data_IF_891880466977
#
_entry.id   IF_891880466977
#
_cell.length_a   1.000
_cell.length_b   1.000
_cell.length_c   1.000
_cell.angle_alpha   90.00
_cell.angle_beta   90.00
_cell.angle_gamma   90.00
#
_symmetry.space_group_name_H-M   'P 1'
#
loop_
_entity.id
_entity.type
_entity.pdbx_description
1 polymer ?
#
# COMPACT_ATOMS: atom_id res chain seq x y z
N UNK A 1 -3.65 32.97 8.64
CA UNK A 1 -4.19 31.31 8.22
C UNK A 1 -3.22 30.46 8.86
N UNK A 2 -4.58 29.31 9.09
CA UNK A 2 -3.60 28.31 9.23
C UNK A 2 -2.24 27.65 8.39
N UNK A 3 -1.36 27.31 8.79
CA UNK A 3 -0.13 27.02 7.58
C UNK A 3 -0.13 25.44 7.89
N UNK A 4 -0.04 24.74 7.03
CA UNK A 4 0.46 23.03 6.84
C UNK A 4 2.11 23.02 6.17
N UNK A 5 2.57 22.24 6.73
CA UNK A 5 3.98 21.72 6.42
C UNK A 5 4.25 20.57 5.20
N UNK A 6 4.23 20.75 3.69
CA UNK A 6 4.48 19.62 2.93
C UNK A 6 5.18 18.49 3.34
N UNK A 7 4.74 17.48 3.39
CA UNK A 7 5.64 16.05 3.75
C UNK A 7 6.94 16.17 3.18
N UNK A 8 6.78 16.30 1.65
CA UNK A 8 7.92 16.13 0.62
C UNK A 8 8.91 16.96 0.70
N UNK A 9 8.43 18.17 0.27
CA UNK A 9 9.38 19.40 0.28
C UNK A 9 9.74 20.04 1.74
N UNK A 10 9.44 19.91 2.52
CA UNK A 10 9.15 20.34 4.26
C UNK A 10 8.68 21.59 4.33
N UNK A 11 8.66 22.25 3.47
CA UNK A 11 8.25 24.00 3.37
C UNK A 11 7.11 24.34 3.68
N UNK A 12 6.59 24.96 4.59
CA UNK A 12 5.20 25.98 4.90
C UNK A 12 4.24 26.16 4.06
N UNK A 13 3.16 25.93 4.08
CA UNK A 13 2.10 26.17 2.66
C UNK A 13 1.06 26.91 3.30
N UNK A 14 0.08 28.10 2.89
CA UNK A 14 -1.12 27.84 3.32
C UNK A 14 -1.84 27.10 2.43
N UNK A 15 -3.18 26.42 3.58
CA UNK A 15 -4.14 25.10 3.20
C UNK A 15 -4.42 25.45 1.87
N UNK A 16 -4.89 26.33 1.26
CA UNK A 16 -5.03 26.42 0.18
C UNK A 16 -3.87 26.53 -1.51
N UNK A 17 -2.64 26.12 -0.66
CA UNK A 17 -1.91 25.74 -1.62
C UNK A 17 -1.82 24.24 -1.44
N UNK A 18 -2.00 23.59 -0.70
CA UNK A 18 -1.94 21.93 -0.50
C UNK A 18 -2.67 21.30 -1.24
N UNK A 19 -2.35 20.39 -1.97
CA UNK A 19 -2.83 19.59 -2.60
C UNK A 19 -4.79 19.31 -2.13
N UNK A 20 -5.64 19.10 -2.30
CA UNK A 20 -6.76 18.02 -2.07
C UNK A 20 -6.73 16.53 -2.65
N UNK A 21 -6.06 16.72 -3.96
CA UNK A 21 -5.90 15.53 -4.07
C UNK A 21 -4.90 14.43 -3.36
N UNK A 22 -5.52 13.52 -3.20
CA UNK A 22 -5.27 12.00 -2.78
C UNK A 22 -3.54 11.53 -3.44
N UNK A 23 -2.98 10.94 -2.37
CA UNK A 23 -1.60 10.75 -3.30
C UNK A 23 -1.45 9.39 -2.68
N UNK A 24 -1.21 7.95 -3.34
CA UNK A 24 -1.11 8.06 -4.31
C UNK A 24 -2.64 8.58 -5.27
N UNK A 25 -2.80 8.75 -6.57
CA UNK A 25 -4.19 9.27 -7.46
C UNK A 25 -4.61 8.22 -7.97
N UNK A 26 -5.65 8.37 -7.91
CA UNK A 26 -7.19 7.35 -7.88
C UNK A 26 -6.49 7.14 -9.52
N UNK A 27 -6.74 8.10 -10.13
CA UNK A 27 -6.37 7.69 -11.67
C UNK A 27 -5.06 7.02 -12.47
N UNK A 28 -4.41 6.22 -11.36
CA UNK A 28 -3.64 5.14 -11.54
C UNK A 28 -3.55 3.99 -10.39
N UNK A 29 -4.73 3.28 -10.74
CA UNK A 29 -5.56 2.33 -10.24
C UNK A 29 -5.13 1.80 -8.43
N UNK A 30 -5.08 3.11 -7.83
CA UNK A 30 -5.09 2.71 -6.50
C UNK A 30 -6.22 3.47 -5.67
N UNK A 31 -7.58 2.32 -5.86
CA UNK A 31 -8.61 2.48 -5.20
C UNK A 31 -8.47 3.02 -3.98
N UNK A 32 -9.82 3.55 -3.28
CA UNK A 32 -9.44 4.29 -1.46
C UNK A 32 -9.74 3.13 -1.20
N UNK A 33 -8.66 3.09 0.50
CA UNK A 33 -8.66 2.17 1.37
C UNK A 33 -10.72 1.64 1.41
N UNK A 34 -10.34 0.74 0.83
CA UNK A 34 -11.83 -0.33 1.45
C UNK A 34 -11.61 -1.13 2.78
N UNK A 35 -12.21 -0.57 3.54
CA UNK A 35 -12.33 -1.40 5.03
C UNK A 35 -13.48 -1.63 4.98
N UNK A 36 -12.96 -3.43 5.41
CA UNK A 36 -14.18 -4.57 5.15
C UNK A 36 -14.94 -4.51 6.90
N UNK A 37 -15.98 -4.23 6.55
CA UNK A 37 -17.56 -4.39 6.88
C UNK A 37 -17.54 -5.87 7.52
N UNK A 38 -16.81 -6.05 8.47
CA UNK A 38 -17.52 -7.13 9.38
C UNK A 38 -18.41 -7.83 9.47
N UNK A 39 -19.29 -6.50 10.54
CA UNK A 39 -20.79 -6.90 10.49
C UNK A 39 -21.76 -7.26 9.49
N UNK A 40 -21.51 -6.63 8.64
CA UNK A 40 -22.03 -6.88 7.17
C UNK A 40 -22.01 -8.10 6.49
N UNK A 41 -20.40 -8.96 6.49
CA UNK A 41 -20.16 -10.30 6.28
C UNK A 41 -20.83 -11.05 6.95
N UNK A 42 -21.04 -10.89 8.37
CA UNK A 42 -21.67 -12.09 9.46
C UNK A 42 -23.06 -12.27 9.11
N UNK A 43 -23.92 -10.64 8.90
CA UNK A 43 -25.28 -10.86 8.66
C UNK A 43 -25.56 -11.50 7.30
N UNK A 44 -24.48 -11.11 6.38
CA UNK A 44 -24.70 -12.11 5.29
C UNK A 44 -24.66 -13.52 4.94
N UNK A 45 -23.98 -14.02 6.09
CA UNK A 45 -23.55 -15.18 5.88
C UNK A 45 -24.27 -15.95 7.02
N UNK A 46 -25.27 -14.92 8.14
CA UNK A 46 -26.30 -15.68 8.90
C UNK A 46 -27.64 -15.83 8.15
N UNK A 47 -27.68 -14.42 6.92
CA UNK A 47 -28.80 -14.68 6.25
C UNK A 47 -28.86 -15.94 4.69
N UNK A 48 -27.58 -16.51 4.62
CA UNK A 48 -28.04 -17.30 3.71
C UNK A 48 -27.49 -17.04 1.76
N UNK A 49 -27.65 -15.89 2.53
CA UNK A 49 -27.38 -15.24 0.53
C UNK A 49 -25.90 -16.02 -0.20
N UNK A 50 -24.77 -15.84 0.59
CA UNK A 50 -23.75 -16.34 0.09
C UNK A 50 -24.13 -17.54 -0.06
N UNK A 51 -24.38 -19.05 0.48
CA UNK A 51 -24.49 -20.22 0.98
C UNK A 51 -25.61 -20.18 -0.45
N UNK A 52 -26.91 -19.26 -1.11
CA UNK A 52 -27.71 -19.98 -2.03
C UNK A 52 -27.13 -19.47 -3.56
N UNK A 53 -26.42 -18.40 -3.51
CA UNK A 53 -25.28 -17.95 -4.73
C UNK A 53 -24.33 -19.12 -4.87
N UNK A 54 -23.46 -19.83 -4.09
CA UNK A 54 -22.69 -21.23 -3.91
C UNK A 54 -23.79 -22.17 -4.50
N UNK A 55 -24.74 -22.06 -4.55
CA UNK A 55 -25.86 -23.47 -4.57
C UNK A 55 -26.12 -23.31 -6.53
N UNK A 56 -26.33 -22.11 -6.39
CA UNK A 56 -26.19 -21.48 -8.38
C UNK A 56 -24.96 -21.32 -8.87
N UNK A 57 -23.78 -22.23 -8.05
CA UNK A 57 -22.87 -22.72 -9.24
C UNK A 57 -22.28 -21.33 -9.81
N UNK A 58 -22.47 -19.43 -8.99
CA UNK A 58 -21.49 -18.93 -9.12
C UNK A 58 -20.50 -19.09 -9.15
N UNK A 59 -19.38 -18.60 -9.58
CA UNK A 59 -17.42 -18.46 -9.58
C UNK A 59 -17.50 -17.88 -7.79
N UNK A 60 -16.83 -18.23 -7.14
CA UNK A 60 -16.33 -18.03 -6.04
C UNK A 60 -15.71 -16.82 -5.67
N UNK A 61 -14.78 -16.74 -6.64
CA UNK A 61 -14.14 -15.31 -7.19
C UNK A 61 -14.67 -14.19 -7.33
N UNK A 62 -16.07 -14.30 -8.56
CA UNK A 62 -16.99 -13.43 -8.44
C UNK A 62 -17.95 -13.06 -7.68
N UNK A 63 -18.44 -13.96 -6.64
CA UNK A 63 -19.49 -14.06 -5.22
C UNK A 63 -18.72 -13.27 -4.31
N UNK A 64 -17.04 -13.33 -4.38
CA UNK A 64 -16.67 -12.25 -3.56
C UNK A 64 -16.40 -11.10 -4.03
N UNK A 65 -16.14 -10.50 -5.13
CA UNK A 65 -15.65 -9.28 -5.51
C UNK A 65 -17.23 -9.14 -5.13
N UNK A 66 -17.99 -9.41 -5.73
CA UNK A 66 -19.50 -8.84 -6.10
C UNK A 66 -19.77 -8.22 -4.43
N UNK A 67 -20.08 -9.36 -3.49
CA UNK A 67 -20.33 -9.08 -2.23
C UNK A 67 -19.55 -7.86 -1.36
N UNK A 68 -18.16 -7.94 -1.90
CA UNK A 68 -17.02 -7.34 -1.24
C UNK A 68 -17.42 -5.72 -1.74
N UNK A 69 -17.80 -5.51 -3.37
CA UNK A 69 -17.68 -4.13 -3.58
C UNK A 69 -18.94 -2.92 -3.53
N UNK A 70 -20.08 -4.02 -3.10
CA UNK A 70 -21.48 -3.61 -3.10
C UNK A 70 -21.81 -3.41 -1.98
N UNK A 71 -21.67 -4.23 -0.73
CA UNK A 71 -21.91 -3.98 0.97
C UNK A 71 -21.40 -4.46 1.75
N UNK A 72 -19.77 -4.74 1.63
CA UNK A 72 -18.42 -5.02 2.80
C UNK A 72 -17.41 -3.91 2.31
N UNK A 73 -17.51 -3.15 1.41
CA UNK A 73 -16.91 -1.79 1.74
C UNK A 73 -16.83 -0.61 2.18
N UNK A 74 -16.09 0.04 3.01
CA UNK A 74 -16.65 1.53 3.94
C UNK A 74 -15.18 2.14 3.13
N UNK A 75 -15.79 3.26 2.44
CA UNK A 75 -14.58 4.03 2.74
C UNK A 75 -14.03 5.09 3.74
N UNK A 76 -13.49 4.55 4.54
CA UNK A 76 -12.56 5.09 5.90
C UNK A 76 -12.44 5.99 5.63
N UNK A 77 -12.15 6.94 4.03
CA UNK A 77 -11.31 8.06 3.75
C UNK A 77 -12.32 8.59 2.69
N UNK A 78 -13.26 9.05 2.43
CA UNK A 78 -14.04 9.59 1.01
C UNK A 78 -13.05 10.88 0.73
N UNK A 79 -12.35 11.78 1.60
CA UNK A 79 -11.69 12.47 0.85
C UNK A 79 -10.10 11.86 1.12
N UNK A 80 -9.98 10.81 1.13
CA UNK A 80 -8.29 10.09 0.61
C UNK A 80 -7.56 9.92 1.97
N UNK A 81 -6.74 8.99 1.85
CA UNK A 81 -5.57 8.46 2.77
C UNK A 81 -5.35 10.00 3.67
N UNK A 82 -4.33 10.67 3.24
CA UNK A 82 -4.31 11.80 4.00
C UNK A 82 -4.15 13.29 3.43
N UNK A 83 -5.52 13.99 2.66
CA UNK A 83 -5.30 14.99 2.36
C UNK A 83 -5.01 15.90 2.79
N UNK A 84 -3.88 16.83 1.81
CA UNK A 84 -2.85 18.44 2.68
C UNK A 84 -1.74 17.41 2.89
N UNK A 85 -1.79 15.92 2.96
CA UNK A 85 -0.26 15.95 3.00
C UNK A 85 1.02 16.42 1.80
N UNK A 86 0.49 16.80 1.09
CA UNK A 86 1.51 17.42 -0.08
C UNK A 86 0.88 19.19 -0.68
N UNK A 87 2.07 19.70 -1.18
CA UNK A 87 1.37 20.79 -1.72
C UNK A 87 1.35 20.43 -3.39
N UNK A 88 0.64 21.48 -3.89
CA UNK A 88 0.52 21.07 -4.99
C UNK A 88 1.44 20.58 -6.07
N UNK A 89 2.62 21.39 -6.12
CA UNK A 89 3.57 21.19 -6.80
C UNK A 89 4.35 19.83 -6.28
N UNK A 90 4.46 19.48 -5.14
CA UNK A 90 5.05 18.16 -4.85
C UNK A 90 4.05 16.62 -5.38
N UNK A 91 2.76 16.95 -5.39
CA UNK A 91 1.59 15.90 -5.81
C UNK A 91 1.55 16.00 -7.37
N UNK A 92 1.97 17.24 -7.74
CA UNK A 92 2.19 17.09 -9.32
C UNK A 92 3.21 16.67 -9.65
N UNK A 93 4.45 16.67 -9.35
CA UNK A 93 5.96 15.80 -9.06
C UNK A 93 5.42 14.63 -9.20
N UNK A 94 4.98 14.37 -8.28
CA UNK A 94 4.89 12.66 -7.75
C UNK A 94 4.22 11.75 -8.96
N UNK A 95 3.33 12.49 -9.69
CA UNK A 95 2.37 11.97 -10.75
C UNK A 95 3.19 11.28 -11.63
N UNK A 96 4.25 11.71 -11.96
CA UNK A 96 5.23 10.76 -13.04
C UNK A 96 6.27 9.87 -12.38
N UNK A 97 6.06 9.83 -11.18
CA UNK A 97 6.60 8.08 -10.29
C UNK A 97 5.34 7.38 -10.48
N UNK A 98 4.29 7.25 -10.26
CA UNK A 98 3.02 6.91 -10.17
C UNK A 98 2.54 6.45 -11.80
N UNK A 99 2.92 7.02 -12.46
CA UNK A 99 2.88 6.13 -14.03
C UNK A 99 3.49 5.58 -14.24
N UNK A 100 4.59 5.35 -13.84
CA UNK A 100 6.07 4.51 -13.79
C UNK A 100 5.42 3.32 -12.82
N UNK A 101 4.86 3.49 -11.62
CA UNK A 101 4.01 2.38 -10.78
C UNK A 101 3.08 1.74 -11.56
N UNK A 102 2.11 2.45 -12.09
CA UNK A 102 0.97 2.13 -12.92
C UNK A 102 1.59 0.87 -14.05
N UNK A 103 2.93 1.20 -14.63
CA UNK A 103 3.44 0.56 -15.56
C UNK A 103 3.70 -1.07 -14.78
N UNK A 104 4.20 -1.12 -13.28
CA UNK A 104 4.34 -2.46 -13.01
C UNK A 104 2.99 -3.13 -12.16
N UNK A 105 2.09 -2.15 -11.27
CA UNK A 105 1.13 -2.53 -11.75
C UNK A 105 0.21 -3.33 -12.75
N UNK A 106 0.13 -2.62 -13.79
CA UNK A 106 -0.48 -3.31 -15.04
C UNK A 106 0.28 -4.67 -15.07
N UNK A 107 1.55 -4.83 -15.26
CA UNK A 107 2.23 -6.15 -15.48
C UNK A 107 2.50 -7.43 -14.48
N UNK A 108 1.51 -6.88 -13.18
CA UNK A 108 1.30 -7.61 -12.38
C UNK A 108 2.88 -7.68 -11.38
N UNK A 109 3.66 -6.81 -11.36
CA UNK A 109 4.92 -6.97 -10.97
C UNK A 109 6.05 -8.35 -11.87
N UNK A 110 5.61 -9.03 -12.92
CA UNK A 110 5.73 -10.30 -13.53
C UNK A 110 7.63 -9.87 -13.72
N UNK A 111 8.69 -10.50 -13.13
CA UNK A 111 9.94 -10.49 -13.46
C UNK A 111 10.41 -10.50 -14.80
N UNK A 112 9.71 -11.33 -15.67
CA UNK A 112 9.69 -11.29 -17.13
C UNK A 112 9.52 -9.97 -17.91
N UNK A 113 8.44 -9.28 -17.62
CA UNK A 113 8.23 -7.82 -17.81
C UNK A 113 8.86 -6.46 -17.72
N UNK A 114 8.85 -6.73 -16.11
CA UNK A 114 9.74 -5.67 -15.31
C UNK A 114 11.19 -5.68 -15.35
N UNK A 115 12.01 -6.68 -16.06
CA UNK A 115 13.46 -6.83 -16.79
C UNK A 115 13.47 -6.04 -17.68
N UNK A 116 12.46 -6.03 -18.73
CA UNK A 116 12.68 -5.09 -19.75
C UNK A 116 12.37 -3.67 -19.67
N UNK A 117 11.58 -2.93 -18.61
CA UNK A 117 11.79 -1.65 -17.86
C UNK A 117 13.35 -1.04 -18.41
N UNK A 118 12.83 0.24 -18.77
CA UNK A 118 14.41 1.32 -18.34
C UNK A 118 14.94 1.31 -16.65
N UNK A 119 16.33 1.55 -16.49
CA UNK A 119 16.35 1.94 -15.44
C UNK A 119 15.91 2.97 -14.42
N UNK A 120 15.46 3.75 -15.65
CA UNK A 120 14.73 4.78 -15.30
C UNK A 120 13.22 4.42 -14.75
N UNK A 121 12.52 4.28 -15.74
CA UNK A 121 11.16 3.55 -14.77
C UNK A 121 11.32 2.87 -13.77
N UNK A 122 12.39 1.58 -13.47
CA UNK A 122 12.46 0.95 -12.28
C UNK A 122 12.90 1.65 -11.07
N UNK A 123 13.74 2.63 -11.02
CA UNK A 123 13.97 3.81 -9.92
C UNK A 123 12.81 4.67 -10.04
N UNK A 124 11.96 5.09 -10.85
CA UNK A 124 10.61 6.10 -10.63
C UNK A 124 9.25 4.77 -10.01
N UNK A 125 9.47 3.81 -10.39
CA UNK A 125 8.92 2.68 -9.56
C UNK A 125 9.00 2.78 -8.16
N UNK A 126 10.40 2.49 -7.53
CA UNK A 126 11.05 2.53 -6.47
C UNK A 126 10.45 3.73 -5.77
N UNK A 127 10.59 5.06 -6.47
CA UNK A 127 10.43 6.32 -5.49
C UNK A 127 8.93 6.49 -5.46
N UNK A 128 8.30 5.92 -6.42
CA UNK A 128 6.75 6.24 -6.38
C UNK A 128 6.27 5.57 -4.99
N UNK A 129 6.36 4.02 -4.28
CA UNK A 129 6.41 3.17 -3.64
C UNK A 129 7.00 3.98 -2.60
N UNK A 130 8.10 4.30 -2.15
CA UNK A 130 8.68 5.16 -0.88
C UNK A 130 7.94 6.40 -0.97
N UNK A 131 7.59 7.19 -1.56
CA UNK A 131 6.53 8.20 -1.39
C UNK A 131 5.14 7.85 -0.50
N UNK A 132 4.74 7.06 -0.91
CA UNK A 132 2.87 6.37 -0.78
C UNK A 132 2.94 6.64 1.21
N UNK A 133 4.75 5.84 1.50
CA UNK A 133 4.83 5.37 2.92
C UNK A 133 4.61 7.38 3.78
N UNK A 134 5.22 8.27 2.63
CA UNK A 134 4.86 9.80 3.22
C UNK A 134 3.62 10.09 3.57
N UNK A 135 2.58 9.11 2.83
CA UNK A 135 1.23 10.26 3.03
C UNK A 135 0.38 8.76 3.31
N UNK A 136 0.92 8.01 5.02
CA UNK A 136 0.18 7.61 5.66
C UNK A 136 -0.18 8.12 6.71
N UNK A 137 -1.07 7.75 7.30
CA UNK A 137 -1.40 8.49 8.95
C UNK A 137 -0.36 7.68 9.89
N UNK A 138 -0.57 6.63 10.12
CA UNK A 138 0.48 6.33 10.79
C UNK A 138 2.00 6.87 11.39
N UNK A 139 2.03 7.17 9.92
CA UNK A 139 3.38 7.84 9.43
C UNK A 139 3.34 9.51 9.83
N UNK A 140 2.33 9.84 10.31
CA UNK A 140 1.68 11.36 10.60
C UNK A 140 3.43 12.53 11.07
N UNK A 141 4.13 11.49 12.12
CA UNK A 141 4.94 12.61 13.12
C UNK A 141 6.15 11.99 12.26
N UNK A 142 6.45 11.25 11.39
CA UNK A 142 7.50 10.18 10.97
C UNK A 142 8.73 11.07 10.02
N UNK A 143 10.23 11.16 10.25
CA UNK A 143 11.21 11.84 9.65
C UNK A 143 11.93 11.14 8.62
N UNK A 144 11.20 10.87 7.46
CA UNK A 144 11.89 9.61 6.57
C UNK A 144 13.27 10.62 5.91
N UNK A 145 14.38 9.87 6.24
CA UNK A 145 15.56 9.98 5.67
C UNK A 145 15.67 10.10 3.76
N UNK A 146 14.49 9.47 3.20
CA UNK A 146 14.50 9.06 1.51
C UNK A 146 14.14 10.11 1.35
N UNK A 147 13.53 11.43 2.06
CA UNK A 147 12.83 12.43 1.06
C UNK A 147 13.73 13.30 -0.10
N UNK A 148 15.41 13.52 0.13
CA UNK A 148 16.15 13.63 -0.96
C UNK A 148 16.05 12.63 -2.31
N UNK A 149 16.17 11.13 -2.05
CA UNK A 149 16.24 9.92 -2.97
C UNK A 149 14.99 10.67 -3.77
N UNK A 150 14.02 10.99 -3.30
CA UNK A 150 12.06 11.08 -4.30
C UNK A 150 12.62 12.27 -4.57
N UNK A 151 13.14 13.40 -3.94
CA UNK A 151 12.99 14.75 -4.65
C UNK A 151 14.44 15.00 -5.84
N UNK A 152 15.35 14.10 -5.59
CA UNK A 152 15.94 14.39 -6.47
C UNK A 152 16.05 12.95 -7.30
N UNK A 153 15.56 14.08 -8.77
CA UNK A 153 14.79 13.25 -10.14
C UNK A 153 16.19 12.47 -10.85
N UNK A 154 17.96 12.64 -10.67
CA UNK A 154 18.75 11.79 -10.60
C UNK A 154 19.14 10.69 -10.02
N UNK A 155 18.58 10.98 -8.63
CA UNK A 155 19.45 9.78 -7.62
C UNK A 155 18.83 8.70 -8.20
N UNK A 156 20.09 7.78 -8.19
CA UNK A 156 19.65 6.36 -8.68
C UNK A 156 20.27 5.08 -7.25
N UNK A 157 20.52 5.79 -5.88
CA UNK A 157 21.09 5.03 -5.44
C UNK A 157 20.11 6.12 -3.46
N UNK A 158 20.31 4.93 -2.76
CA UNK A 158 19.46 5.42 -1.35
C UNK A 158 20.09 4.72 -0.63
N UNK A 159 21.24 5.26 0.36
CA UNK A 159 21.64 4.86 1.39
C UNK A 159 21.52 5.03 3.03
N UNK A 160 20.17 5.62 2.75
CA UNK A 160 19.47 5.70 4.67
C UNK A 160 19.23 3.86 5.00
N UNK A 161 18.06 4.68 6.24
CA UNK A 161 17.84 3.27 6.54
C UNK A 161 17.07 2.80 6.70
N UNK A 162 15.66 3.41 6.03
CA UNK A 162 14.62 2.58 5.39
C UNK A 162 14.79 1.83 4.48
N UNK A 163 14.59 0.55 4.75
CA UNK A 163 14.31 -0.81 3.55
C UNK A 163 12.75 -0.57 3.33
N UNK A 164 12.83 -1.22 2.24
CA UNK A 164 11.07 -1.14 1.57
C UNK A 164 10.88 -2.93 0.47
N UNK A 165 10.28 -3.29 1.64
CA UNK A 165 10.05 -5.02 1.04
C UNK A 165 8.66 -4.98 0.51
N UNK A 166 8.25 -6.19 -0.26
CA UNK A 166 7.22 -6.13 -0.99
C UNK A 166 6.86 -7.66 -1.05
N UNK A 167 5.52 -8.55 -0.97
CA UNK A 167 4.91 -9.56 -1.88
C UNK A 167 3.81 -9.38 -2.62
N UNK A 168 3.36 -9.63 -3.42
CA UNK A 168 2.33 -10.19 -4.16
C UNK A 168 1.34 -11.09 -3.79
N UNK A 169 -0.20 -10.59 -3.82
CA UNK A 169 -1.17 -10.74 -2.99
C UNK A 169 -1.63 -12.15 -3.46
N UNK A 170 -2.17 -13.13 -2.84
CA UNK A 170 -2.78 -14.36 -3.10
C UNK A 170 -3.91 -14.40 -2.56
N UNK A 171 -4.71 -15.84 -2.30
CA UNK A 171 -5.55 -16.18 -1.41
C UNK A 171 -4.92 -16.24 -0.05
N UNK A 172 -3.68 -16.74 0.25
CA UNK A 172 -3.35 -16.67 1.59
C UNK A 172 -3.06 -15.02 2.12
N UNK A 173 -2.85 -14.35 1.56
CA UNK A 173 -2.92 -13.02 2.21
C UNK A 173 -3.82 -12.53 2.76
N UNK A 174 -5.05 -12.64 1.87
CA UNK A 174 -6.51 -12.41 1.96
C UNK A 174 -7.02 -12.79 3.18
N UNK A 175 -7.61 -12.34 4.28
CA UNK A 175 -8.86 -12.82 5.14
C UNK A 175 -9.81 -13.29 5.00
N UNK A 176 -10.38 -14.39 4.49
CA UNK A 176 -11.87 -14.97 3.59
C UNK A 176 -11.57 -14.35 1.95
N UNK A 177 -10.49 -13.89 1.99
CA UNK A 177 -10.76 -13.97 0.23
C UNK A 177 -10.84 -12.08 0.11
N UNK A 178 -11.04 -11.48 0.82
CA UNK A 178 -11.42 -10.07 0.85
C UNK A 178 -10.00 -9.41 0.62
N UNK A 179 -9.34 -8.23 -0.29
CA UNK A 179 -8.52 -7.86 -0.52
C UNK A 179 -8.71 -6.23 0.36
N UNK A 180 -8.21 -6.94 1.75
CA UNK A 180 -8.36 -5.98 3.05
C UNK A 180 -6.74 -4.68 2.63
N UNK A 181 -7.33 -3.50 2.12
CA UNK A 181 -5.90 -2.54 1.61
C UNK A 181 -5.66 -1.58 2.76
N UNK A 182 -5.91 -1.58 3.86
CA UNK A 182 -5.79 -0.59 4.98
C UNK A 182 -4.13 -1.02 4.76
N UNK A 183 -3.82 0.45 5.68
CA UNK A 183 -2.49 0.94 6.04
C UNK A 183 -2.40 0.14 7.56
N UNK A 184 -1.03 0.13 7.80
CA UNK A 184 -0.65 -0.19 9.23
C UNK A 184 0.35 0.15 10.18
N UNK A 185 0.60 -0.25 11.12
CA UNK A 185 1.85 0.15 11.95
C UNK A 185 2.18 -0.97 13.06
N UNK A 186 3.67 -1.64 12.91
CA UNK A 186 4.04 -2.22 14.01
C UNK A 186 5.15 -1.80 14.85
N UNK A 187 5.19 -1.54 15.73
CA UNK A 187 6.45 -1.22 17.09
C UNK A 187 7.06 -2.47 17.43
N UNK A 188 8.28 -2.73 17.04
CA UNK A 188 9.04 -3.90 17.71
C UNK A 188 10.36 -2.55 18.63
N UNK A 189 11.14 -3.72 19.29
CA UNK A 189 12.50 -3.20 20.05
C UNK A 189 12.85 -2.73 19.27
N UNK A 190 13.41 -3.33 18.24
CA UNK A 190 14.65 -3.15 17.64
C UNK A 190 14.15 -1.84 16.36
N UNK A 191 12.74 -1.81 15.72
CA UNK A 191 12.43 -0.51 15.30
C UNK A 191 11.10 -0.67 15.07
N UNK A 192 10.72 -0.05 13.57
CA UNK A 192 9.24 0.23 13.29
C UNK A 192 8.74 -0.29 11.63
N UNK A 193 8.06 -1.07 11.66
CA UNK A 193 6.95 -1.54 10.52
C UNK A 193 5.69 -0.69 10.19
N UNK A 194 6.29 -0.20 9.00
CA UNK A 194 4.98 0.27 8.32
C UNK A 194 4.33 -0.11 6.77
N UNK A 195 3.14 -0.34 7.22
CA UNK A 195 2.48 -1.17 6.12
C UNK A 195 1.67 -0.15 5.61
N UNK A 196 1.77 -0.88 3.80
CA UNK A 196 0.69 -0.15 2.99
C UNK A 196 0.62 -0.96 1.83
N UNK A 197 -0.80 -1.45 1.62
CA UNK A 197 -1.17 -2.08 1.16
C UNK A 197 -2.09 -1.56 -0.83
N UNK A 198 -2.14 -2.23 -1.53
CA UNK A 198 -3.15 -1.79 -2.51
C UNK A 198 -3.79 -3.54 -3.05
N UNK A 199 -4.77 -3.50 -4.40
CA UNK A 199 -5.27 -4.62 -5.04
C UNK A 199 -4.17 -5.33 -4.88
N UNK A 200 -2.88 -5.72 -5.37
CA UNK A 200 -1.63 -6.75 -6.17
C UNK A 200 -1.06 -6.65 -5.12
N UNK A 201 -0.68 -5.82 -4.20
CA UNK A 201 0.85 -5.74 -3.21
C UNK A 201 0.65 -5.49 -1.95
N UNK A 202 1.55 -5.71 -1.54
CA UNK A 202 1.30 -5.78 0.20
C UNK A 202 2.93 -5.31 0.27
N UNK A 203 3.41 -4.02 0.69
CA UNK A 203 4.51 -2.96 1.08
C UNK A 203 4.52 -3.27 2.68
N UNK A 204 6.07 -3.18 2.82
CA UNK A 204 6.64 -2.64 4.44
C UNK A 204 7.61 -2.14 4.12
N UNK A 205 7.67 -0.35 4.81
CA UNK A 205 9.24 0.02 5.20
C UNK A 205 9.03 -0.05 6.68
N UNK A 206 10.61 -0.49 6.28
CA UNK A 206 10.94 -0.57 7.59
C UNK A 206 12.33 0.00 8.43
N UNK A 207 12.88 0.43 9.36
CA UNK A 207 13.93 0.52 9.55
C UNK A 207 14.92 -0.27 10.46
N UNK A 208 15.04 -1.30 10.07
CA UNK A 208 15.65 -2.06 10.62
C UNK A 208 15.93 -3.60 9.99
N UNK A 209 17.00 -4.40 10.20
CA UNK A 209 16.33 -5.56 8.50
C UNK A 209 15.34 -6.64 9.28
N UNK A 210 15.05 -6.84 8.24
CA UNK A 210 13.66 -7.57 8.19
C UNK A 210 14.24 -9.22 8.56
N UNK A 211 13.64 -10.12 9.46
CA UNK A 211 14.26 -11.18 10.02
C UNK A 211 13.85 -12.25 9.03
N UNK A 212 14.71 -13.12 8.91
CA UNK A 212 15.02 -13.97 7.56
C UNK A 212 13.78 -14.99 7.44
N UNK A 213 13.23 -15.51 8.35
CA UNK A 213 11.65 -15.46 8.50
C UNK A 213 10.18 -15.43 7.42
N UNK A 214 11.01 -13.57 7.24
CA UNK A 214 9.76 -12.90 6.18
C UNK A 214 10.36 -13.00 4.68
N UNK A 215 9.78 -14.09 4.36
CA UNK A 215 9.83 -14.33 2.64
C UNK A 215 9.52 -12.81 1.81
N UNK A 216 9.94 -12.09 1.59
CA UNK A 216 9.61 -10.59 0.98
C UNK A 216 10.90 -10.23 -0.35
N UNK A 217 10.50 -9.53 -0.94
CA UNK A 217 11.02 -8.88 -2.50
C UNK A 217 11.70 -7.82 -1.69
N UNK A 218 13.31 -6.97 -1.53
CA UNK A 218 13.52 -5.59 -1.43
C UNK A 218 13.11 -5.25 -2.76
N UNK A 219 12.73 -3.26 -2.81
CA UNK A 219 12.22 -3.37 -4.11
C UNK A 219 13.14 -2.90 -4.96
N UNK A 220 14.10 -2.93 -4.32
CA UNK A 220 15.59 -2.04 -5.35
C UNK A 220 16.24 -3.31 -5.92
N UNK A 221 15.36 -4.94 -5.89
CA UNK A 221 16.03 -6.23 -6.17
C UNK A 221 14.97 -5.74 -8.13
N UNK A 222 14.65 -5.03 -8.40
CA UNK A 222 13.50 -5.20 -9.56
C UNK A 222 14.55 -4.36 -10.47
N UNK A 223 15.54 -4.07 -9.92
CA UNK A 223 16.47 -3.30 -10.90
C UNK A 223 17.55 -4.19 -11.50
N UNK A 224 17.71 -5.22 -10.44
CA UNK A 224 18.16 -6.68 -11.12
C UNK A 224 17.69 -7.26 -12.27
N UNK A 225 18.11 -8.40 -13.43
CA UNK A 225 17.76 -9.07 -14.05
C UNK A 225 16.64 -10.39 -13.76
N UNK A 226 17.42 -10.93 -12.64
CA UNK A 226 16.74 -12.23 -11.71
C UNK A 226 16.32 -11.78 -10.68
N UNK A 227 15.24 -11.07 -10.52
CA UNK A 227 14.30 -10.52 -8.86
C UNK A 227 13.61 -11.53 -8.84
N UNK A 228 13.37 -12.30 -7.68
CA UNK A 228 12.25 -13.32 -7.18
C UNK A 228 10.74 -12.16 -6.55
N UNK A 229 9.96 -12.49 -7.39
CA UNK A 229 8.45 -12.47 -6.69
C UNK A 229 8.11 -13.57 -5.58
N UNK A 230 8.03 -12.62 -4.36
CA UNK A 230 7.02 -13.83 -3.58
C UNK A 230 5.36 -13.28 -3.28
N UNK A 231 5.11 -14.19 -2.49
CA UNK A 231 3.85 -14.35 -2.51
C UNK A 231 3.21 -14.75 -1.52
N UNK A 232 2.15 -14.19 -1.04
CA UNK A 232 1.71 -14.60 0.73
C UNK A 232 2.07 -16.57 1.06
N UNK A 233 1.89 -17.34 0.00
CA UNK A 233 1.98 -18.71 0.68
C UNK A 233 3.42 -19.16 0.52
N UNK A 234 4.27 -18.03 0.05
CA UNK A 234 5.85 -18.21 0.43
C UNK A 234 6.05 -18.07 1.70
N UNK A 235 5.72 -17.02 2.62
CA UNK A 235 5.88 -16.86 4.18
C UNK A 235 5.04 -17.09 4.76
N UNK A 236 5.94 -18.23 5.61
CA UNK A 236 5.44 -18.66 7.21
C UNK A 236 4.27 -17.62 7.78
N UNK A 237 5.88 -16.95 8.23
CA UNK A 237 5.24 -15.02 8.80
C UNK A 237 4.74 -14.33 8.17
N UNK A 238 3.62 -13.07 7.87
CA UNK A 238 3.70 -12.27 7.43
C UNK A 238 3.50 -10.91 8.67
N UNK A 239 3.60 -9.57 8.27
CA UNK A 239 3.78 -8.23 9.05
C UNK A 239 2.07 -8.17 9.06
N UNK A 240 1.19 -8.47 7.37
CA UNK A 240 0.10 -8.26 7.40
C UNK A 240 -0.45 -9.27 8.45
N UNK A 241 0.04 -10.80 8.84
CA UNK A 241 -1.06 -10.78 9.73
C UNK A 241 -0.99 -10.39 11.32
N UNK A 242 0.10 -9.82 11.74
CA UNK A 242 -0.21 -9.35 12.92
C UNK A 242 -0.76 -7.85 13.04
N UNK A 243 -0.63 -7.19 11.86
CA UNK A 243 -1.38 -5.55 11.49
C UNK A 243 -2.93 -5.83 11.58
N UNK A 244 -3.48 -7.09 10.98
CA UNK A 244 -4.51 -7.61 10.82
C UNK A 244 -4.84 -7.85 11.84
N UNK A 245 -4.60 -9.06 12.74
CA UNK A 245 -4.75 -9.05 14.04
C UNK A 245 -4.66 -7.80 15.19
N UNK A 246 -4.06 -7.16 15.37
CA UNK A 246 -4.07 -6.16 16.09
C UNK A 246 -4.99 -4.65 16.19
N UNK A 247 -5.71 -5.08 14.67
CA UNK A 247 -6.74 -3.96 14.30
C UNK A 247 -8.15 -4.73 14.27
N UNK A 248 -7.55 -5.99 14.50
CA UNK A 248 -8.85 -7.19 15.50
C UNK A 248 -9.18 -6.71 16.70
N UNK A 249 -8.29 -6.73 17.70
CA UNK A 249 -8.71 -6.41 19.08
C UNK A 249 -8.56 -4.92 19.53
N UNK A 250 -8.34 -3.67 18.51
CA UNK A 250 -8.87 -2.92 18.37
C UNK A 250 -10.27 -1.83 18.34
N UNK A 251 -11.07 -3.18 17.50
CA UNK A 251 -12.42 -2.96 16.92
C UNK A 251 -13.28 -3.61 18.04
N UNK A 252 -13.06 -4.65 18.83
CA UNK A 252 -13.66 -5.28 19.95
C UNK A 252 -14.16 -4.48 21.21
N UNK A 253 -13.16 -3.13 20.98
CA UNK A 253 -13.38 -2.63 22.38
C UNK A 253 -14.17 -0.91 22.28
N UNK A 254 -14.72 -0.62 21.07
CA UNK A 254 -15.75 0.48 20.61
C UNK A 254 -17.29 -0.42 20.46
#
# INVERSE_FOLDING_TARGET
MEKVKCRLCQKEFDISEMSKEHYPARSVGNVDIIAFDKVGMVDKFLNGEILDRLKRRENVEKIVDDTFDKDLVKEEYPEGRTALSFCRNCNTFLGKYDKSYLNFFNVDGDPNKVKGFSKRTKLNIIKAIYAKFISIPEAENEEFDFLEFINDERSEEYLGNWSLYFIKRDLSTDFWGFNDIRTGVLHYDEGIVYQLSDEKFIYNLMNFEKHPSFNMTNIFEILEKNYKMFYGEDSENRYNDFIMLSLLETEEDD
#
